data_IF_534049465505
#
_entry.id   IF_534049465505
#
_cell.length_a   1.000
_cell.length_b   1.000
_cell.length_c   1.000
_cell.angle_alpha   90.00
_cell.angle_beta   90.00
_cell.angle_gamma   90.00
#
_symmetry.space_group_name_H-M   'P 1'
#
loop_
_entity.id
_entity.type
_entity.pdbx_description
1 polymer ?
#
# COMPACT_ATOMS: atom_id res chain seq x y z
N UNK A 1 -30.00 15.63 -32.69
CA UNK A 1 -29.03 14.28 -31.93
C UNK A 1 -28.42 14.96 -30.57
N UNK A 2 -29.20 14.47 -29.77
CA UNK A 2 -28.90 15.04 -28.27
C UNK A 2 -27.91 14.56 -27.45
N UNK A 3 -26.93 15.22 -27.12
CA UNK A 3 -25.98 14.75 -26.17
C UNK A 3 -26.55 14.86 -24.82
N UNK A 4 -26.32 13.30 -24.41
CA UNK A 4 -27.19 12.93 -22.64
C UNK A 4 -25.53 13.21 -22.21
N UNK A 5 -25.60 14.16 -21.49
CA UNK A 5 -24.22 14.05 -20.53
C UNK A 5 -24.47 13.74 -19.24
N UNK A 6 -24.07 12.28 -18.86
CA UNK A 6 -24.43 11.36 -17.61
C UNK A 6 -23.34 12.24 -16.71
N UNK A 7 -24.07 12.71 -15.72
CA UNK A 7 -23.09 12.96 -14.26
C UNK A 7 -23.63 11.81 -13.57
N UNK A 8 -22.65 10.66 -13.69
CA UNK A 8 -22.39 10.34 -12.36
C UNK A 8 -22.36 10.80 -10.99
N UNK A 9 -22.79 10.75 -10.14
CA UNK A 9 -22.53 10.40 -9.01
C UNK A 9 -21.99 9.23 -8.27
N UNK A 10 -20.67 9.06 -8.36
CA UNK A 10 -20.69 7.84 -7.42
C UNK A 10 -20.04 7.65 -5.96
N UNK A 11 -21.15 7.11 -5.21
CA UNK A 11 -21.08 7.05 -3.71
C UNK A 11 -18.99 6.56 -3.20
N UNK A 12 -18.68 7.35 -2.73
CA UNK A 12 -16.97 6.96 -2.63
C UNK A 12 -16.87 6.23 -1.16
N UNK A 13 -17.22 4.88 -1.50
CA UNK A 13 -16.60 3.87 -0.43
C UNK A 13 -15.49 3.99 -1.23
N UNK A 14 -14.51 3.62 0.10
CA UNK A 14 -13.05 3.70 -0.48
C UNK A 14 -12.76 2.64 -0.39
N UNK A 15 -12.77 1.96 -1.55
CA UNK A 15 -11.87 0.77 -2.38
C UNK A 15 -10.91 1.75 -2.49
N UNK A 16 -9.55 0.98 -2.71
CA UNK A 16 -8.57 1.48 -3.31
C UNK A 16 -8.93 1.28 -5.11
N UNK A 17 -8.95 2.86 -5.33
CA UNK A 17 -9.56 3.11 -7.09
C UNK A 17 -8.18 3.82 -7.58
N UNK A 18 -7.53 2.90 -8.42
CA UNK A 18 -6.38 3.69 -9.66
C UNK A 18 -7.70 3.56 -10.71
N UNK A 19 -6.74 4.89 -10.95
CA UNK A 19 -7.59 5.17 -12.71
C UNK A 19 -7.72 4.19 -13.42
N UNK A 20 -8.27 4.17 -14.31
CA UNK A 20 -8.23 2.51 -15.00
C UNK A 20 -7.00 2.01 -15.90
N UNK A 21 -6.22 3.04 -15.95
CA UNK A 21 -4.87 3.21 -16.91
C UNK A 21 -4.00 3.27 -16.17
N UNK A 22 -3.85 3.18 -14.47
CA UNK A 22 -3.07 2.95 -13.04
C UNK A 22 -3.19 1.44 -12.73
N UNK A 23 -2.43 1.14 -12.45
CA UNK A 23 -1.75 0.20 -11.42
C UNK A 23 -1.93 0.29 -9.96
N UNK A 24 -2.53 -0.36 -9.20
CA UNK A 24 -1.66 -0.17 -7.79
C UNK A 24 -0.56 -0.73 -7.58
N UNK A 25 0.27 0.18 -7.20
CA UNK A 25 1.65 -0.42 -6.00
C UNK A 25 1.40 -1.20 -5.39
N UNK A 26 2.45 -2.30 -5.61
CA UNK A 26 2.54 -3.50 -4.54
C UNK A 26 3.78 -3.27 -3.29
N UNK A 27 3.27 -3.57 -2.11
CA UNK A 27 4.70 -3.87 -0.95
C UNK A 27 4.54 -5.63 -0.69
N UNK A 28 5.65 -6.18 -0.22
CA UNK A 28 6.13 -7.16 -0.11
C UNK A 28 6.78 -6.94 1.46
N UNK A 29 5.47 -7.23 2.38
CA UNK A 29 5.54 -7.06 3.46
C UNK A 29 5.84 -8.76 4.50
N UNK A 30 6.82 -8.75 5.11
CA UNK A 30 7.58 -9.93 5.53
C UNK A 30 7.34 -10.51 7.24
N UNK A 31 7.40 -11.36 7.80
CA UNK A 31 7.27 -11.78 9.08
C UNK A 31 8.40 -11.52 9.85
N UNK A 32 9.61 -12.23 8.76
CA UNK A 32 10.90 -11.93 9.11
C UNK A 32 11.91 -11.12 8.99
N UNK A 33 12.92 -11.03 9.47
CA UNK A 33 14.18 -9.93 9.18
C UNK A 33 14.76 -10.67 7.50
N UNK A 34 15.48 -9.89 7.13
CA UNK A 34 16.31 -10.02 5.98
C UNK A 34 15.08 -10.10 4.74
N UNK A 35 14.22 -9.94 5.01
CA UNK A 35 12.92 -9.54 3.64
C UNK A 35 12.50 -11.25 3.48
N UNK A 36 12.63 -12.48 4.35
CA UNK A 36 11.93 -13.58 4.08
C UNK A 36 10.33 -13.79 5.09
N UNK A 37 9.52 -14.56 4.77
CA UNK A 37 7.96 -15.32 4.68
C UNK A 37 7.09 -13.93 4.36
N UNK A 38 7.50 -13.63 3.05
CA UNK A 38 6.67 -12.48 3.17
C UNK A 38 5.50 -12.81 2.20
N UNK A 39 4.58 -11.40 1.96
CA UNK A 39 3.30 -11.61 1.60
C UNK A 39 3.03 -10.00 0.53
N UNK A 40 2.36 -10.31 -0.47
CA UNK A 40 2.10 -8.71 -1.23
C UNK A 40 0.75 -8.55 -0.66
N UNK A 41 0.89 -7.38 -0.33
CA UNK A 41 -0.08 -6.12 -0.71
C UNK A 41 -0.31 -4.79 -1.56
N UNK A 42 -1.52 -4.82 -2.31
CA UNK A 42 -1.66 -3.51 -2.84
C UNK A 42 -2.80 -2.49 -2.25
N UNK A 43 -3.06 -1.13 -2.19
CA UNK A 43 -3.36 -0.41 -1.43
C UNK A 43 -4.17 0.82 -2.52
N UNK A 44 -3.38 1.40 -3.87
CA UNK A 44 -4.02 2.29 -5.08
C UNK A 44 -4.35 3.57 -4.17
N UNK A 45 -3.55 4.37 -3.36
CA UNK A 45 -3.34 5.49 -2.87
C UNK A 45 -4.16 5.39 -1.34
N UNK A 46 -4.99 3.93 -1.33
CA UNK A 46 -5.49 3.84 0.25
C UNK A 46 -4.67 3.42 1.41
N UNK A 47 -5.31 3.88 2.25
CA UNK A 47 -4.58 2.79 3.24
C UNK A 47 -5.20 1.14 3.80
N UNK A 48 -4.07 0.74 4.10
CA UNK A 48 -4.38 -1.23 4.21
C UNK A 48 -3.92 -1.13 5.59
N UNK A 49 -4.84 -2.21 6.63
CA UNK A 49 -4.29 -2.79 7.93
C UNK A 49 -3.76 -4.01 7.25
N UNK A 50 -2.60 -4.17 8.26
CA UNK A 50 -2.03 -5.08 8.13
C UNK A 50 -2.00 -6.57 8.86
N UNK A 51 -3.13 -7.44 8.67
CA UNK A 51 -3.22 -7.88 9.74
C UNK A 51 -2.62 -9.78 9.55
N UNK A 52 -2.29 -10.10 10.81
CA UNK A 52 -1.33 -11.47 10.97
C UNK A 52 -0.25 -11.05 11.18
N UNK A 53 0.66 -9.89 11.70
CA UNK A 53 2.18 -9.96 11.57
C UNK A 53 2.43 -10.57 13.20
N UNK A 54 3.70 -10.16 13.53
CA UNK A 54 4.38 -8.87 13.29
C UNK A 54 4.85 -8.48 12.05
N UNK A 55 5.04 -7.53 11.15
CA UNK A 55 5.43 -7.50 10.05
C UNK A 55 7.36 -6.54 10.40
N UNK A 56 8.63 -6.97 10.01
CA UNK A 56 9.23 -6.56 10.28
C UNK A 56 10.31 -6.26 9.54
N UNK A 57 10.50 -6.58 8.16
CA UNK A 57 10.96 -6.26 7.00
C UNK A 57 10.11 -6.23 5.55
N UNK A 58 10.67 -5.75 4.87
CA UNK A 58 10.53 -5.64 3.46
C UNK A 58 10.60 -5.05 1.95
N UNK A 59 9.85 -5.06 0.44
CA UNK A 59 10.53 -4.27 -0.28
C UNK A 59 9.37 -4.11 -1.04
N UNK A 60 9.31 -3.17 -1.92
CA UNK A 60 8.07 -2.47 -3.26
C UNK A 60 8.37 -3.63 -4.34
N UNK A 61 7.02 -4.29 -4.85
CA UNK A 61 7.41 -4.88 -6.20
C UNK A 61 7.72 -3.82 -7.25
N UNK A 62 7.63 -2.36 -7.50
CA UNK A 62 8.26 -1.56 -8.44
C UNK A 62 9.03 -0.63 -7.60
N UNK A 63 9.40 0.20 -8.19
CA UNK A 63 10.29 1.51 -7.77
C UNK A 63 9.52 2.65 -7.05
N UNK A 64 8.35 2.25 -7.61
CA UNK A 64 7.50 3.22 -6.60
C UNK A 64 7.38 3.18 -5.40
N UNK A 65 7.86 4.08 -4.13
CA UNK A 65 8.25 3.59 -2.64
C UNK A 65 6.45 3.97 -2.11
N UNK A 66 6.43 2.49 -1.53
CA UNK A 66 4.71 2.21 -0.59
C UNK A 66 5.59 2.96 0.66
N UNK A 67 4.25 3.38 1.24
CA UNK A 67 4.71 3.93 2.85
C UNK A 67 3.93 2.32 3.68
N UNK A 68 4.82 2.59 4.99
CA UNK A 68 4.33 1.61 5.70
C UNK A 68 4.42 3.09 6.92
N UNK A 69 3.15 2.24 7.93
CA UNK A 69 2.83 3.02 8.99
C UNK A 69 3.25 2.12 10.82
N UNK A 70 3.53 3.02 11.43
CA UNK A 70 3.71 1.80 12.95
C UNK A 70 2.34 1.57 13.46
N UNK A 71 1.19 2.51 13.31
CA UNK A 71 -0.05 2.26 13.89
C UNK A 71 -1.35 1.65 12.15
N UNK A 72 -2.15 1.16 12.94
CA UNK A 72 -3.27 1.00 12.13
C UNK A 72 -3.90 2.52 10.92
N UNK A 73 -4.81 2.14 10.30
CA UNK A 73 -5.34 3.23 9.47
C UNK A 73 -4.47 4.70 8.78
N UNK A 74 -2.49 4.04 8.87
CA UNK A 74 -1.81 4.96 8.35
C UNK A 74 -1.57 6.04 9.70
N UNK A 75 -1.17 5.56 10.61
CA UNK A 75 -1.00 6.39 11.67
C UNK A 75 0.21 6.63 11.86
N UNK A 76 0.75 7.27 12.83
CA UNK A 76 1.95 7.14 13.68
C UNK A 76 3.25 7.34 12.64
N UNK A 77 4.56 6.82 12.95
CA UNK A 77 5.35 7.35 12.12
C UNK A 77 5.40 6.00 10.96
N UNK A 78 5.78 6.94 9.81
CA UNK A 78 6.19 6.29 8.99
C UNK A 78 7.30 6.40 7.99
N UNK A 79 7.32 5.10 7.14
CA UNK A 79 8.89 5.30 6.31
C UNK A 79 8.18 4.75 5.03
N UNK A 80 8.96 5.43 4.02
CA UNK A 80 8.72 4.86 2.58
C UNK A 80 9.69 3.70 2.42
N UNK A 81 9.17 2.50 1.75
CA UNK A 81 9.79 1.38 1.52
C UNK A 81 9.81 1.08 -0.17
N UNK A 82 10.76 0.83 -0.37
CA UNK A 82 11.08 1.15 -2.44
C UNK A 82 11.47 -0.02 -2.60
N UNK A 83 12.18 -0.61 -3.93
CA UNK A 83 12.23 -1.85 -4.30
C UNK A 83 13.75 -2.65 -3.64
N UNK A 84 14.25 -1.50 -3.38
CA UNK A 84 16.06 -2.20 -2.52
C UNK A 84 15.28 -2.89 -0.89
N UNK A 85 14.22 -2.08 -0.59
CA UNK A 85 13.65 -2.13 0.59
C UNK A 85 14.23 -2.53 1.77
N UNK A 86 14.00 -3.00 3.02
CA UNK A 86 14.53 -2.77 4.06
C UNK A 86 14.19 -4.23 4.75
N UNK A 87 16.10 -4.72 5.62
CA UNK A 87 16.00 -5.98 5.75
C UNK A 87 15.39 -6.40 7.23
N UNK A 88 15.10 -4.86 8.04
CA UNK A 88 14.90 -4.59 9.00
C UNK A 88 14.37 -3.39 9.39
N UNK A 89 12.34 -3.25 9.76
CA UNK A 89 11.97 -1.46 9.51
C UNK A 89 12.62 -1.04 10.65
N UNK A 90 12.62 0.05 11.33
CA UNK A 90 12.63 1.03 12.31
C UNK A 90 11.46 0.29 13.07
N UNK A 91 10.30 -0.11 12.79
CA UNK A 91 8.96 -0.21 13.39
C UNK A 91 8.60 -1.29 13.01
N UNK A 92 7.61 -2.54 13.82
CA UNK A 92 6.86 -3.48 13.43
C UNK A 92 5.36 -2.68 12.51
N UNK A 93 5.47 -2.62 11.30
CA UNK A 93 4.34 -2.47 9.82
C UNK A 93 2.72 -3.08 10.55
N UNK A 94 2.15 -1.88 10.62
CA UNK A 94 0.72 -2.14 10.96
C UNK A 94 -0.19 -1.80 9.99
N UNK A 95 -0.35 -0.75 9.27
CA UNK A 95 -0.70 -0.17 7.77
C UNK A 95 0.43 -0.27 6.86
N UNK A 96 -0.24 0.03 5.90
CA UNK A 96 0.20 0.52 4.25
C UNK A 96 -0.25 0.83 3.74
N UNK A 97 0.36 2.32 2.40
CA UNK A 97 -0.09 2.81 1.28
C UNK A 97 0.76 2.51 -0.05
N UNK A 98 0.16 2.54 -1.16
CA UNK A 98 1.06 2.35 -2.18
C UNK A 98 0.55 3.24 -3.08
N UNK A 99 1.62 3.54 -3.92
CA UNK A 99 0.51 4.55 -4.98
C UNK A 99 0.04 3.74 -5.98
N UNK A 100 -0.87 4.70 -6.56
CA UNK A 100 -1.17 4.17 -8.09
C UNK A 100 0.16 4.94 -8.63
N UNK A 101 0.21 3.78 -9.92
CA UNK A 101 1.65 3.85 -10.83
C UNK A 101 0.52 3.57 -12.14
#
# INVERSE_FOLDING_TARGET
MKQVLYLALLATTAYGWCYPWQSSGTINVCKKEGKQDCRGVSSGDTCVNLNGGPFVSGFAGQNEACKIFSDVDCKGTSNPVDQAGWSKFAFNARSVECPCV
#
